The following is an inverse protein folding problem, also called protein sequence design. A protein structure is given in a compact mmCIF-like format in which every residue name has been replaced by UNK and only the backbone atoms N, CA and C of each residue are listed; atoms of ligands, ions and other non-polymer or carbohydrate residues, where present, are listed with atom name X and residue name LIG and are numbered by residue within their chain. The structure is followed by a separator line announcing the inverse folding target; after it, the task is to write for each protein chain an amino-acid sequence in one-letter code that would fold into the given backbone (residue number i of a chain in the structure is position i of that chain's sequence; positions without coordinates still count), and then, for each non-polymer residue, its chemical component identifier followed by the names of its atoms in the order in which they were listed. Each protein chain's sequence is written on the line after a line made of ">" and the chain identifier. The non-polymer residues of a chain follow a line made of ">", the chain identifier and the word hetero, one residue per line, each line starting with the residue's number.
data_IF_168890510289
#
_entry.id   IF_168890510289
#
_cell.length_a   1.000
_cell.length_b   1.000
_cell.length_c   1.000
_cell.angle_alpha   90.00
_cell.angle_beta   90.00
_cell.angle_gamma   90.00
#
_symmetry.space_group_name_H-M   'P 1'
#
loop_
_entity.id
_entity.type
_entity.pdbx_description
1 polymer ?
#
# COMPACT_ATOMS: atom_id res chain seq x y z
N UNK A 1 -15.86 -9.59 7.86
CA UNK A 1 -15.34 -8.08 7.28
C UNK A 1 -14.15 -8.65 7.07
N UNK A 2 -13.81 -7.70 5.32
CA UNK A 2 -12.37 -8.18 4.95
C UNK A 2 -11.25 -7.57 5.42
N UNK A 3 -11.59 -6.99 5.88
CA UNK A 3 -9.69 -6.10 7.08
C UNK A 3 -8.98 -7.21 8.10
N UNK A 4 -10.00 -8.38 9.13
CA UNK A 4 -9.97 -9.23 9.29
C UNK A 4 -9.83 -10.04 8.73
N UNK A 5 -10.37 -11.10 7.39
CA UNK A 5 -9.63 -12.08 6.84
C UNK A 5 -8.30 -11.33 5.77
N UNK A 6 -7.53 -10.33 6.11
CA UNK A 6 -6.81 -9.67 5.33
C UNK A 6 -5.85 -10.29 6.46
N UNK A 7 -5.58 -9.20 7.49
CA UNK A 7 -4.79 -9.73 8.87
C UNK A 7 -4.50 -10.86 9.03
N UNK A 8 -5.65 -11.86 8.98
CA UNK A 8 -5.04 -13.48 9.89
C UNK A 8 -4.72 -14.36 8.52
N UNK A 9 -5.26 -13.24 7.59
CA UNK A 9 -4.35 -14.61 6.10
C UNK A 9 -2.91 -14.38 5.71
N UNK A 10 -2.74 -12.55 6.08
CA UNK A 10 -1.44 -11.94 6.11
C UNK A 10 -0.70 -12.85 7.61
N UNK A 11 -1.23 -12.94 8.59
CA UNK A 11 -0.70 -13.74 9.58
C UNK A 11 -0.20 -15.16 9.92
N UNK A 12 -0.63 -15.99 8.61
CA UNK A 12 -0.75 -17.45 8.62
C UNK A 12 0.37 -17.25 7.33
N UNK A 13 0.71 -16.32 7.20
CA UNK A 13 1.24 -16.74 5.49
C UNK A 13 3.37 -16.99 5.69
N UNK A 14 3.76 -18.23 5.18
CA UNK A 14 4.97 -18.39 5.10
C UNK A 14 5.64 -18.27 4.11
N UNK A 15 5.18 -17.60 3.34
CA UNK A 15 5.73 -16.41 1.86
C UNK A 15 7.12 -16.40 2.14
N UNK A 16 8.10 -16.19 1.36
CA UNK A 16 9.53 -15.52 1.73
C UNK A 16 8.67 -13.86 0.84
N UNK A 17 7.49 -13.89 0.44
CA UNK A 17 7.00 -12.20 -0.40
C UNK A 17 5.52 -12.83 -0.47
N UNK A 18 5.10 -11.10 0.24
CA UNK A 18 3.40 -10.81 -0.05
C UNK A 18 3.27 -9.83 -0.49
N UNK A 19 2.59 -10.09 -1.36
CA UNK A 19 1.90 -9.43 -2.58
C UNK A 19 0.08 -9.38 -2.23
N UNK A 20 -0.41 -7.75 -2.12
CA UNK A 20 -1.45 -7.50 -2.16
C UNK A 20 -1.86 -6.74 -2.89
N UNK A 21 -3.38 -6.91 -3.80
CA UNK A 21 -3.39 -6.07 -5.21
C UNK A 21 -5.21 -6.03 -5.02
N UNK A 22 -5.44 -5.25 -5.48
CA UNK A 22 -6.69 -4.61 -5.01
C UNK A 22 -7.27 -3.40 -6.07
N UNK A 23 -8.17 -3.19 -6.11
CA UNK A 23 -8.56 -1.87 -7.42
C UNK A 23 -8.73 -0.37 -6.56
N UNK A 24 -9.13 0.12 -5.49
CA UNK A 24 -9.45 0.96 -4.74
C UNK A 24 -7.82 1.48 -4.23
N UNK A 25 -7.72 2.68 -4.71
CA UNK A 25 -5.63 3.27 -4.34
C UNK A 25 -6.06 3.29 -2.81
N UNK A 26 -4.96 3.23 -1.74
CA UNK A 26 -5.00 3.56 -0.44
C UNK A 26 -4.15 5.33 -0.46
N UNK A 27 -2.86 4.81 -1.53
CA UNK A 27 -2.62 6.27 -2.24
C UNK A 27 -2.76 6.42 -3.39
N UNK A 28 -3.38 7.15 -3.71
CA UNK A 28 -3.92 7.82 -5.41
C UNK A 28 -2.55 8.75 -5.68
N UNK A 29 -2.39 8.71 -7.43
CA UNK A 29 -1.33 9.37 -7.99
C UNK A 29 -2.23 10.86 -8.27
N UNK A 30 -3.70 10.62 -8.04
CA UNK A 30 -4.93 11.74 -8.85
C UNK A 30 -5.29 12.12 -7.54
N UNK A 31 -4.89 13.26 -6.88
CA UNK A 31 -5.84 13.98 -5.62
C UNK A 31 -7.06 14.21 -6.36
N UNK A 32 -7.80 14.51 -5.49
CA UNK A 32 -8.33 13.99 -3.64
C UNK A 32 -8.84 12.63 -3.69
N UNK A 33 -8.54 11.56 -4.75
CA UNK A 33 -9.13 10.35 -4.52
C UNK A 33 -8.13 9.07 -3.60
N UNK A 34 -7.81 9.57 -2.80
CA UNK A 34 -7.51 8.59 -1.31
C UNK A 34 -8.03 8.36 -1.09
N UNK A 35 -8.66 6.63 -0.65
CA UNK A 35 -9.67 6.36 -0.04
C UNK A 35 -9.04 6.55 1.58
N UNK A 36 -9.70 7.42 2.19
CA UNK A 36 -9.46 7.73 3.65
C UNK A 36 -9.65 6.05 4.70
N UNK A 37 -11.04 5.75 4.15
CA UNK A 37 -11.36 4.67 4.56
C UNK A 37 -10.47 3.03 4.51
N UNK A 38 -9.89 2.70 3.31
CA UNK A 38 -8.95 1.79 2.75
C UNK A 38 -8.00 2.41 3.70
N UNK A 39 -7.14 3.66 3.80
CA UNK A 39 -6.05 4.21 4.52
C UNK A 39 -6.26 3.49 5.86
N UNK A 40 -7.61 4.12 6.86
CA UNK A 40 -8.00 3.87 8.21
C UNK A 40 -7.74 2.28 8.78
N UNK A 41 -8.39 1.74 7.81
CA UNK A 41 -8.64 -0.09 8.02
C UNK A 41 -7.75 -0.97 7.22
N UNK A 42 -7.25 -0.98 6.49
CA UNK A 42 -5.87 -1.40 5.92
C UNK A 42 -4.56 -1.26 6.06
N UNK A 43 -4.24 0.06 5.95
CA UNK A 43 -2.63 0.39 5.72
C UNK A 43 -2.17 -0.05 7.22
N UNK A 44 -2.86 0.06 8.07
CA UNK A 44 -1.70 -0.44 9.57
C UNK A 44 -1.73 -1.60 9.18
N UNK A 45 -2.48 -2.81 8.63
CA UNK A 45 -2.35 -4.24 8.54
C UNK A 45 -1.09 -4.63 7.66
N UNK A 46 -1.46 -3.53 6.67
CA UNK A 46 -0.50 -3.87 5.45
C UNK A 46 1.10 -3.79 6.03
N UNK A 47 1.40 -2.63 7.02
CA UNK A 47 2.36 -2.08 7.67
C UNK A 47 2.73 -3.30 8.31
N UNK A 48 1.85 -3.29 9.39
CA UNK A 48 2.14 -4.74 10.56
C UNK A 48 2.54 -6.08 10.18
N UNK A 49 1.99 -6.74 9.22
CA UNK A 49 1.98 -7.67 8.43
C UNK A 49 3.64 -7.35 7.61
N UNK A 50 3.84 -6.76 7.43
CA UNK A 50 5.22 -6.04 6.35
C UNK A 50 4.93 -6.90 4.74
N UNK A 51 3.81 -6.36 4.59
CA UNK A 51 3.62 -6.70 3.33
C UNK A 51 4.62 -6.02 2.19
N UNK A 52 5.17 -6.81 1.14
CA UNK A 52 6.26 -6.16 0.60
C UNK A 52 5.48 -5.45 -0.43
N UNK A 53 4.42 -5.10 -1.14
CA UNK A 53 4.05 -5.05 -2.46
C UNK A 53 2.61 -4.49 -2.44
N UNK A 54 1.83 -3.53 -2.85
CA UNK A 54 0.85 -3.32 -2.67
C UNK A 54 0.42 -2.67 -3.95
N UNK A 55 -0.28 -3.44 -5.23
CA UNK A 55 -0.50 -3.54 -6.59
C UNK A 55 -1.97 -2.68 -6.32
N UNK A 56 -2.18 -1.75 -6.49
CA UNK A 56 -3.56 -0.59 -6.62
C UNK A 56 -3.69 0.18 -8.26
N UNK A 57 -5.14 -0.08 -8.35
CA UNK A 57 -5.97 0.42 -9.42
C UNK A 57 -6.81 1.70 -9.64
N UNK A 58 -7.66 1.94 -10.33
CA UNK A 58 -8.82 2.58 -10.60
C UNK A 58 -8.43 4.12 -11.15
N UNK A 59 -6.91 4.49 -10.31
CA UNK A 59 -6.74 5.56 -11.49
C UNK A 59 -5.29 5.79 -12.80
N UNK A 60 -5.88 6.17 -13.61
CA UNK A 60 -5.35 5.96 -14.96
C UNK A 60 -3.86 6.75 -14.97
N UNK A 61 -3.33 6.76 -14.11
CA UNK A 61 -1.95 7.45 -14.28
C UNK A 61 -0.57 6.19 -12.64
N UNK A 62 0.19 6.51 -13.27
CA UNK A 62 1.51 5.82 -12.35
C UNK A 62 1.81 6.32 -11.21
N UNK A 63 1.60 6.15 -10.16
CA UNK A 63 2.53 6.17 -8.56
C UNK A 63 3.45 4.97 -7.88
N UNK A 64 4.55 5.89 -7.57
CA UNK A 64 5.40 4.20 -6.31
C UNK A 64 5.50 5.24 -5.30
N UNK A 65 5.15 4.61 -4.33
CA UNK A 65 4.91 5.62 -2.84
C UNK A 65 5.34 4.79 -1.46
N UNK A 66 6.06 4.75 -0.55
CA UNK A 66 6.20 3.92 0.23
C UNK A 66 5.42 4.52 1.37
N UNK A 67 4.99 3.56 3.16
CA UNK A 67 4.56 4.13 3.69
C UNK A 67 5.21 5.71 4.28
N UNK A 68 6.43 5.48 4.12
CA UNK A 68 7.07 7.04 5.01
C UNK A 68 6.72 8.49 4.26
N UNK A 69 6.68 7.88 2.80
CA UNK A 69 6.09 9.70 1.70
C UNK A 69 5.33 9.66 1.27
N UNK A 70 4.17 9.43 2.31
CA UNK A 70 2.71 9.93 2.16
C UNK A 70 2.51 11.22 1.60
N UNK A 71 3.55 12.22 2.09
CA UNK A 71 2.91 13.59 2.21
C UNK A 71 3.08 14.39 0.84
N UNK A 72 4.46 13.71 -0.15
CA UNK A 72 4.71 14.27 -1.19
C UNK A 72 4.91 13.03 -2.52
N UNK A 73 3.95 12.68 -2.73
CA UNK A 73 3.47 11.76 -4.05
C UNK A 73 4.30 11.91 -5.35
N UNK A 74 4.12 13.13 -5.74
CA UNK A 74 4.68 13.88 -6.61
C UNK A 74 6.25 14.15 -7.04
N UNK A 75 7.10 14.35 -5.73
CA UNK A 75 8.09 14.54 -5.55
C UNK A 75 9.02 13.42 -6.18
N UNK A 76 9.91 13.79 -6.98
CA UNK A 76 11.04 12.95 -7.54
C UNK A 76 11.96 12.78 -6.72
N UNK A 77 11.89 11.52 -6.00
CA UNK A 77 13.12 11.56 -4.49
C UNK A 77 13.65 10.35 -4.70
N UNK A 78 14.99 10.53 -4.62
CA UNK A 78 15.75 9.01 -3.85
C UNK A 78 14.86 7.90 -3.94
N UNK A 79 15.06 7.29 -4.05
CA UNK A 79 14.64 5.54 -3.81
C UNK A 79 14.72 5.66 -2.01
N UNK A 80 13.49 5.27 -1.68
CA UNK A 80 13.25 5.25 -0.27
C UNK A 80 14.89 4.26 -0.10
N UNK A 81 14.26 4.20 1.50
CA UNK A 81 15.80 3.13 2.35
C UNK A 81 15.53 1.47 1.85
N UNK A 82 16.86 0.98 1.43
CA UNK A 82 16.28 -0.49 1.36
C UNK A 82 15.66 -1.16 2.77
N UNK A 83 14.82 -1.89 1.95
CA UNK A 83 13.71 -2.33 3.85
C UNK A 83 12.38 -1.63 3.59
N UNK A 84 12.34 -0.38 3.47
CA UNK A 84 11.03 0.31 3.31
C UNK A 84 9.56 -0.29 2.97
N UNK A 85 9.25 -0.85 3.79
CA UNK A 85 8.15 -2.28 3.03
C UNK A 85 6.67 -1.31 3.90
N UNK A 86 5.56 -1.23 3.21
CA UNK A 86 4.36 -1.79 1.74
C UNK A 86 5.36 -0.33 0.86
N UNK A 87 5.93 -1.39 -0.05
CA UNK A 87 5.69 -0.31 -1.35
C UNK A 87 4.45 -0.09 -1.87
N UNK A 88 4.02 0.86 -2.26
CA UNK A 88 3.00 0.59 -3.18
C UNK A 88 2.52 1.64 -3.95
N UNK A 89 1.87 0.68 -5.23
CA UNK A 89 2.31 0.73 -6.66
C UNK A 89 0.39 1.67 -7.12
N UNK A 90 0.22 2.57 -8.11
CA UNK A 90 -0.26 2.50 -8.70
C UNK A 90 -0.56 2.44 -10.52
#
# INVERSE_FOLDING_TARGET
>A
DQARWLDRTLARSKAAWNVVIFHQPIFSCARPRDSKELQDAWKPILERRKVDLVLQGHDHCYSRMTAERQEHPLEAEPLSEPGAVPVYIV
#
